data_IF_812579712614
#
_entry.id   IF_812579712614
#
_cell.length_a   1.000
_cell.length_b   1.000
_cell.length_c   1.000
_cell.angle_alpha   90.00
_cell.angle_beta   90.00
_cell.angle_gamma   90.00
#
_symmetry.space_group_name_H-M   'P 1'
#
loop_
_entity.id
_entity.type
_entity.pdbx_description
1 polymer ?
#
# COMPACT_ATOMS: atom_id res chain seq x y z
N UNK A 1 -16.75 -30.78 7.09
CA UNK A 1 -16.86 -30.42 5.66
C UNK A 1 -18.27 -29.60 4.97
N UNK A 2 -19.11 -28.92 5.67
CA UNK A 2 -19.67 -28.49 5.06
C UNK A 2 -18.78 -27.02 5.07
N UNK A 3 -18.04 -26.55 6.13
CA UNK A 3 -17.42 -25.20 5.64
C UNK A 3 -16.66 -25.34 4.41
N UNK A 4 -15.96 -26.53 4.00
CA UNK A 4 -14.93 -26.62 3.03
C UNK A 4 -15.54 -26.92 1.61
N UNK A 5 -16.95 -26.95 1.94
CA UNK A 5 -18.18 -27.43 0.62
C UNK A 5 -18.24 -25.45 0.30
N UNK A 6 -18.70 -24.93 1.06
CA UNK A 6 -19.02 -23.48 1.37
C UNK A 6 -17.68 -23.03 0.60
N UNK A 7 -16.70 -23.69 0.93
CA UNK A 7 -15.53 -22.80 0.01
C UNK A 7 -15.34 -22.96 -0.99
N UNK A 8 -15.82 -24.15 -1.67
CA UNK A 8 -15.70 -24.34 -3.20
C UNK A 8 -16.24 -23.62 -3.86
N UNK A 9 -17.64 -23.42 -3.11
CA UNK A 9 -19.19 -22.94 -3.52
C UNK A 9 -18.97 -21.43 -3.63
N UNK A 10 -17.88 -20.90 -3.31
CA UNK A 10 -17.68 -19.42 -3.06
C UNK A 10 -16.85 -18.71 -4.18
N UNK A 11 -17.85 -17.97 -4.97
CA UNK A 11 -17.06 -17.19 -6.45
C UNK A 11 -15.74 -16.61 -5.80
N UNK A 12 -14.90 -16.48 -6.90
CA UNK A 12 -13.71 -15.78 -6.55
C UNK A 12 -13.94 -14.41 -6.72
N UNK A 13 -13.69 -13.78 -6.46
CA UNK A 13 -13.59 -11.99 -5.92
C UNK A 13 -13.35 -11.19 -7.26
N UNK A 14 -14.27 -10.71 -7.80
CA UNK A 14 -14.04 -9.75 -9.42
C UNK A 14 -13.20 -8.92 -9.39
N UNK A 15 -12.73 -8.18 -7.88
CA UNK A 15 -11.97 -7.04 -8.15
C UNK A 15 -10.28 -7.78 -8.14
N UNK A 16 -9.95 -7.65 -9.27
CA UNK A 16 -8.27 -8.15 -10.00
C UNK A 16 -7.53 -8.43 -8.68
N UNK A 17 -7.21 -6.72 -8.00
CA UNK A 17 -6.42 -6.76 -6.70
C UNK A 17 -6.86 -7.94 -5.34
N UNK A 18 -8.42 -7.83 -5.24
CA UNK A 18 -8.94 -8.64 -4.21
C UNK A 18 -8.13 -10.19 -4.60
N UNK A 19 -8.54 -10.46 -5.70
CA UNK A 19 -8.23 -11.81 -6.57
C UNK A 19 -7.36 -12.19 -6.64
N UNK A 20 -5.95 -11.35 -6.43
CA UNK A 20 -4.66 -11.57 -6.32
C UNK A 20 -4.01 -11.72 -4.95
N UNK A 21 -4.98 -10.84 -3.87
CA UNK A 21 -4.71 -10.99 -2.43
C UNK A 21 -5.38 -12.27 -2.34
N UNK A 22 -6.31 -13.02 -3.00
CA UNK A 22 -7.30 -14.29 -2.47
C UNK A 22 -6.24 -15.40 -3.24
N UNK A 23 -5.81 -15.49 -3.99
CA UNK A 23 -4.39 -16.04 -4.53
C UNK A 23 -3.59 -16.76 -3.58
N UNK A 24 -2.75 -15.43 -3.31
CA UNK A 24 -1.79 -15.23 -1.92
C UNK A 24 -1.94 -16.02 -0.94
N UNK A 25 -3.34 -16.03 -0.61
CA UNK A 25 -3.95 -16.54 0.64
C UNK A 25 -3.76 -18.00 0.29
N UNK A 26 -4.69 -18.60 -0.94
CA UNK A 26 -4.26 -20.40 -1.06
C UNK A 26 -3.17 -20.42 -0.97
N UNK A 27 -2.64 -20.36 -1.38
CA UNK A 27 -0.83 -20.29 -2.34
C UNK A 27 -0.34 -20.77 -0.96
N UNK A 28 -0.04 -19.83 0.15
CA UNK A 28 0.32 -20.22 1.70
C UNK A 28 -0.28 -21.21 2.43
N UNK A 29 -1.79 -21.29 2.24
CA UNK A 29 -2.63 -22.24 2.82
C UNK A 29 -2.40 -23.41 2.21
N UNK A 30 -1.72 -24.07 1.01
CA UNK A 30 -1.33 -24.79 0.65
C UNK A 30 0.16 -25.36 1.09
N UNK A 31 0.87 -24.09 0.74
CA UNK A 31 2.54 -24.29 1.81
C UNK A 31 2.17 -24.67 3.03
N UNK A 32 0.76 -24.08 3.85
CA UNK A 32 0.68 -24.80 5.25
C UNK A 32 1.08 -26.22 5.35
N UNK A 33 0.13 -26.47 4.65
CA UNK A 33 -0.31 -28.19 4.27
C UNK A 33 0.98 -28.86 3.76
N UNK A 34 2.14 -28.27 2.73
CA UNK A 34 2.70 -28.95 2.49
C UNK A 34 4.25 -28.85 3.37
N UNK A 35 4.17 -28.15 4.36
CA UNK A 35 5.05 -28.11 5.30
C UNK A 35 5.35 -29.82 5.96
N UNK A 36 6.55 -29.83 6.44
CA UNK A 36 6.49 -31.46 6.85
C UNK A 36 5.52 -31.67 8.09
N UNK A 37 5.48 -30.30 9.15
CA UNK A 37 4.92 -30.75 10.22
C UNK A 37 3.97 -31.03 9.84
N UNK A 38 2.90 -30.74 9.24
CA UNK A 38 1.65 -31.01 8.84
C UNK A 38 1.37 -32.40 8.25
N UNK A 39 2.49 -32.87 7.39
CA UNK A 39 2.77 -34.70 6.88
C UNK A 39 1.36 -35.39 7.61
N UNK A 40 0.95 -36.48 7.11
CA UNK A 40 0.59 -37.67 7.46
C UNK A 40 2.02 -38.32 8.56
N UNK A 41 1.36 -38.78 9.25
CA UNK A 41 2.37 -39.95 9.93
C UNK A 41 3.12 -40.61 9.42
N UNK A 42 2.76 -41.46 8.39
CA UNK A 42 3.38 -42.23 7.07
C UNK A 42 4.63 -41.76 6.09
N UNK A 43 4.20 -40.50 6.42
CA UNK A 43 4.98 -39.63 5.40
C UNK A 43 6.44 -38.62 5.87
N UNK A 44 5.85 -38.83 7.48
CA UNK A 44 7.26 -37.95 7.78
C UNK A 44 8.19 -39.45 8.03
N UNK A 45 7.85 -40.86 8.25
CA UNK A 45 8.68 -41.36 8.65
C UNK A 45 8.16 -42.92 7.14
N UNK A 46 8.58 -42.23 6.07
CA UNK A 46 8.21 -43.58 4.62
C UNK A 46 8.87 -44.67 5.01
N UNK A 47 8.15 -45.18 4.75
CA UNK A 47 8.57 -47.03 5.02
C UNK A 47 8.72 -47.84 3.37
N UNK A 48 7.68 -47.13 2.27
CA UNK A 48 7.12 -48.05 1.47
C UNK A 48 8.40 -46.86 -0.28
N UNK A 49 8.54 -47.82 -1.03
CA UNK A 49 8.90 -47.00 -2.07
C UNK A 49 7.61 -45.84 -2.55
N UNK A 50 6.19 -46.29 -2.35
CA UNK A 50 5.47 -45.31 -3.45
C UNK A 50 5.11 -44.25 -1.59
N UNK A 51 5.38 -44.04 -0.69
CA UNK A 51 5.92 -43.28 -0.09
C UNK A 51 6.75 -42.21 0.04
N UNK A 52 7.98 -42.52 -0.19
CA UNK A 52 9.36 -41.84 -0.74
C UNK A 52 8.95 -40.98 -2.20
N UNK A 53 8.47 -42.03 -3.06
CA UNK A 53 7.70 -40.62 -4.06
C UNK A 53 6.83 -40.02 -3.83
N UNK A 54 5.85 -39.99 -2.83
CA UNK A 54 4.72 -39.18 -2.80
C UNK A 54 6.08 -38.23 -1.99
N UNK A 55 6.30 -38.36 -0.82
CA UNK A 55 7.62 -37.33 0.16
C UNK A 55 8.54 -36.23 -1.39
N UNK A 56 8.67 -37.23 -2.09
CA UNK A 56 9.55 -36.71 -3.36
C UNK A 56 8.77 -35.54 -3.94
N UNK A 57 7.99 -35.89 -4.56
CA UNK A 57 6.71 -35.23 -5.26
C UNK A 57 6.06 -33.67 -4.03
N UNK A 58 5.67 -34.27 -3.32
CA UNK A 58 5.38 -32.83 -2.05
C UNK A 58 6.84 -31.66 -1.94
N UNK A 59 7.28 -32.56 -1.95
CA UNK A 59 8.56 -31.50 -1.78
C UNK A 59 9.13 -30.25 -3.23
N UNK A 60 8.73 -31.29 -4.22
CA UNK A 60 9.11 -30.12 -5.89
C UNK A 60 7.73 -29.33 -5.96
N UNK A 61 6.46 -29.71 -5.30
CA UNK A 61 5.18 -29.00 -5.19
C UNK A 61 5.42 -27.67 -4.15
N UNK A 62 6.01 -27.71 -3.18
CA UNK A 62 6.38 -26.69 -1.97
C UNK A 62 7.42 -25.77 -2.49
N UNK A 63 8.41 -26.28 -3.45
CA UNK A 63 9.27 -25.21 -4.43
C UNK A 63 8.69 -24.80 -5.17
N UNK A 64 7.85 -25.29 -6.30
CA UNK A 64 6.63 -24.91 -7.24
C UNK A 64 5.91 -23.77 -6.81
N UNK A 65 5.48 -23.96 -5.62
CA UNK A 65 4.03 -23.05 -4.83
C UNK A 65 4.88 -21.84 -4.16
N UNK A 66 6.19 -21.79 -3.41
CA UNK A 66 6.98 -20.90 -3.03
C UNK A 66 7.34 -20.18 -4.62
N UNK A 67 7.86 -20.87 -5.66
CA UNK A 67 8.25 -20.09 -6.77
C UNK A 67 6.97 -19.13 -7.05
N UNK A 68 5.82 -19.65 -7.17
CA UNK A 68 4.71 -18.37 -7.89
C UNK A 68 4.13 -17.67 -6.80
N UNK A 69 4.39 -18.03 -5.64
CA UNK A 69 4.40 -17.07 -4.69
C UNK A 69 5.26 -15.73 -4.39
N UNK A 70 6.25 -15.94 -4.72
CA UNK A 70 7.32 -14.90 -4.92
C UNK A 70 7.16 -14.18 -6.36
N UNK A 71 6.75 -14.91 -6.84
CA UNK A 71 6.60 -13.59 -8.61
C UNK A 71 5.37 -13.24 -8.16
N UNK A 72 4.36 -14.02 -7.82
CA UNK A 72 3.70 -12.55 -7.44
C UNK A 72 3.49 -11.74 -6.51
N UNK A 73 4.42 -12.13 -5.23
CA UNK A 73 4.94 -10.69 -5.00
C UNK A 73 5.62 -9.70 -5.32
N UNK A 74 6.61 -10.26 -5.99
CA UNK A 74 7.35 -9.49 -7.23
C UNK A 74 6.73 -8.81 -8.10
N UNK A 75 5.50 -9.12 -8.55
CA UNK A 75 4.59 -8.43 -9.73
C UNK A 75 3.61 -7.39 -8.80
N UNK A 76 3.25 -7.49 -7.40
CA UNK A 76 2.70 -6.73 -6.44
C UNK A 76 3.30 -5.20 -6.47
N UNK A 77 4.47 -5.81 -5.82
CA UNK A 77 5.82 -5.03 -5.09
C UNK A 77 5.92 -4.27 -6.32
N UNK A 78 6.06 -4.46 -7.60
CA UNK A 78 6.57 -3.95 -8.91
C UNK A 78 5.64 -2.98 -9.03
N UNK A 79 4.61 -3.06 -9.39
CA UNK A 79 3.51 -2.64 -9.45
C UNK A 79 3.10 -1.21 -8.89
N UNK A 80 3.21 -1.74 -7.55
CA UNK A 80 2.99 -0.34 -6.28
C UNK A 80 4.10 0.73 -6.70
N UNK A 81 5.17 0.01 -6.69
CA UNK A 81 6.40 0.69 -6.96
C UNK A 81 6.21 1.68 -8.23
N UNK A 82 5.85 1.25 -9.20
CA UNK A 82 5.74 2.36 -10.70
C UNK A 82 4.81 3.16 -10.19
N UNK A 83 3.39 2.87 -9.60
CA UNK A 83 2.33 3.77 -9.79
C UNK A 83 3.20 4.56 -8.47
N UNK A 84 3.44 4.78 -8.30
CA UNK A 84 4.21 5.33 -6.56
C UNK A 84 5.56 6.32 -7.30
N UNK A 85 6.31 5.70 -8.26
CA UNK A 85 6.71 6.54 -9.27
C UNK A 85 6.70 7.77 -9.75
N UNK A 86 5.50 7.02 -10.88
CA UNK A 86 4.69 7.81 -11.55
C UNK A 86 4.06 9.33 -10.60
N UNK A 87 3.27 8.58 -9.44
CA UNK A 87 2.67 9.67 -8.63
C UNK A 87 3.47 10.94 -8.56
N UNK A 88 5.33 10.73 -8.52
CA UNK A 88 6.38 10.92 -7.03
C UNK A 88 6.62 12.23 -8.86
N UNK A 89 6.04 11.83 -10.13
CA UNK A 89 6.44 13.10 -11.10
C UNK A 89 5.66 14.20 -10.90
N UNK A 90 4.14 13.74 -10.60
CA UNK A 90 3.14 15.24 -10.29
C UNK A 90 3.39 15.84 -8.88
N UNK A 91 4.27 15.35 -8.03
CA UNK A 91 4.65 16.35 -6.60
C UNK A 91 5.68 17.27 -6.94
N UNK A 92 5.21 18.28 -6.22
CA UNK A 92 6.30 19.38 -5.97
C UNK A 92 7.40 18.59 -5.57
N UNK A 93 8.58 19.22 -6.39
CA UNK A 93 10.33 18.80 -5.96
C UNK A 93 10.94 19.08 -5.19
N UNK A 94 10.11 19.88 -4.19
CA UNK A 94 10.60 20.61 -2.92
C UNK A 94 10.13 19.70 -1.95
N UNK A 95 10.18 20.43 -0.30
CA UNK A 95 10.13 19.52 0.83
C UNK A 95 8.73 19.57 0.82
N UNK A 96 7.69 19.90 -0.09
CA UNK A 96 6.67 19.04 0.29
C UNK A 96 6.26 17.85 -0.18
N UNK A 97 7.08 17.66 -1.12
CA UNK A 97 6.98 16.30 -2.30
C UNK A 97 7.85 15.37 -1.34
N UNK A 98 9.31 15.70 0.09
CA UNK A 98 10.23 15.12 0.37
C UNK A 98 8.97 14.38 1.35
N UNK A 99 8.39 15.76 2.24
CA UNK A 99 7.29 15.34 3.62
C UNK A 99 6.03 14.34 3.35
N UNK A 100 5.43 14.45 2.04
CA UNK A 100 4.44 13.24 1.63
C UNK A 100 5.46 12.19 1.32
N UNK A 101 6.40 11.55 1.13
CA UNK A 101 7.23 10.56 0.73
C UNK A 101 7.39 9.73 2.05
N UNK A 102 7.96 10.88 3.21
CA UNK A 102 8.12 10.35 4.41
C UNK A 102 6.92 10.11 5.79
N UNK A 103 5.66 10.31 5.32
CA UNK A 103 4.43 10.00 6.00
C UNK A 103 3.79 8.65 4.91
N UNK A 104 4.25 8.61 3.63
CA UNK A 104 3.74 7.73 3.53
C UNK A 104 4.27 5.88 3.84
N UNK A 105 5.82 6.19 3.83
CA UNK A 105 6.99 5.24 4.26
C UNK A 105 6.42 5.04 5.40
N UNK A 106 6.36 6.04 7.15
CA UNK A 106 5.80 5.68 8.03
C UNK A 106 4.60 5.23 8.14
N UNK A 107 3.66 5.88 7.45
CA UNK A 107 1.94 5.26 7.53
C UNK A 107 2.36 2.91 6.65
N UNK A 108 3.32 3.22 5.83
CA UNK A 108 3.80 1.48 5.45
C UNK A 108 4.43 0.82 6.48
N UNK A 109 5.52 1.40 7.35
CA UNK A 109 6.11 0.68 8.41
C UNK A 109 5.17 0.68 9.68
N UNK A 110 4.32 1.34 9.36
CA UNK A 110 2.97 0.91 11.24
C UNK A 110 2.28 -0.33 10.25
N UNK A 111 1.47 -0.21 9.28
CA UNK A 111 0.77 -1.25 9.10
C UNK A 111 1.56 -2.53 8.74
N UNK A 112 2.88 -2.29 8.67
CA UNK A 112 3.72 -3.96 8.20
C UNK A 112 3.85 -4.26 9.46
N UNK A 113 3.99 -3.39 11.22
CA UNK A 113 4.08 -3.71 12.17
C UNK A 113 2.76 -4.17 12.78
N UNK A 114 1.64 -4.02 12.31
CA UNK A 114 -0.14 -4.50 12.17
C UNK A 114 0.04 -5.87 11.86
N UNK A 115 0.89 -6.25 10.54
CA UNK A 115 0.68 -7.43 10.06
C UNK A 115 1.67 -8.56 10.88
N UNK A 116 2.77 -8.02 11.38
CA UNK A 116 3.23 -8.85 12.22
C UNK A 116 3.02 -8.70 13.24
N UNK A 117 2.43 -8.30 13.83
CA UNK A 117 1.72 -8.14 15.39
C UNK A 117 0.62 -9.47 15.02
N UNK A 118 -0.31 -9.93 13.96
CA UNK A 118 -1.55 -10.90 13.71
C UNK A 118 -0.62 -11.94 13.61
N UNK A 119 0.43 -12.02 12.93
CA UNK A 119 1.27 -13.18 12.98
C UNK A 119 2.36 -13.74 14.25
N UNK A 120 2.40 -12.76 14.77
CA UNK A 120 3.32 -12.78 16.07
C UNK A 120 2.41 -13.77 17.09
N UNK A 121 0.94 -12.87 17.28
CA UNK A 121 -0.05 -13.40 17.95
C UNK A 121 -0.29 -14.73 17.53
N UNK A 122 -0.05 -15.44 16.69
CA UNK A 122 -0.77 -17.04 16.41
C UNK A 122 -2.09 -16.63 15.74
N UNK A 123 -2.02 -15.72 14.57
CA UNK A 123 -3.49 -15.53 13.94
C UNK A 123 -3.41 -15.99 12.49
N UNK A 124 -4.43 -16.12 12.12
CA UNK A 124 -4.22 -17.44 10.88
C UNK A 124 -4.09 -16.52 9.61
N UNK A 125 -3.79 -17.30 8.36
CA UNK A 125 -3.12 -16.81 7.24
C UNK A 125 -4.16 -16.43 6.80
N UNK A 126 -5.72 -16.42 6.93
CA UNK A 126 -6.80 -15.56 6.86
C UNK A 126 -7.25 -14.54 7.43
N UNK A 127 -6.78 -14.37 8.81
CA UNK A 127 -6.63 -13.10 9.40
C UNK A 127 -5.72 -12.51 9.16
N UNK A 128 -4.56 -12.98 8.65
CA UNK A 128 -3.03 -11.95 8.13
C UNK A 128 -4.03 -11.38 6.26
N UNK A 129 -4.56 -12.28 5.93
CA UNK A 129 -4.88 -11.82 4.15
C UNK A 129 -6.18 -10.74 4.33
N UNK A 130 -7.09 -11.03 5.43
CA UNK A 130 -8.13 -10.27 5.83
C UNK A 130 -7.80 -8.47 6.26
N UNK A 131 -7.07 -8.49 7.10
CA UNK A 131 -6.31 -7.35 7.58
C UNK A 131 -5.31 -6.73 6.36
N UNK A 132 -4.76 -7.19 5.44
CA UNK A 132 -3.97 -6.91 3.88
C UNK A 132 -5.19 -6.41 3.48
N UNK A 133 -6.13 -6.78 3.20
CA UNK A 133 -7.17 -6.31 2.52
C UNK A 133 -7.84 -5.18 3.03
N UNK A 134 -8.07 -5.28 4.52
CA UNK A 134 -8.87 -3.78 4.65
C UNK A 134 -7.56 -2.55 4.73
N UNK A 135 -6.54 -2.79 4.84
CA UNK A 135 -5.81 -1.68 4.75
C UNK A 135 -5.58 -1.31 3.16
N UNK A 136 -5.51 -2.13 2.24
CA UNK A 136 -5.90 -1.79 0.89
C UNK A 136 -7.36 -0.70 0.26
N UNK A 137 -8.34 -1.65 1.16
CA UNK A 137 -9.71 -0.77 0.95
C UNK A 137 -9.61 0.78 1.36
N UNK A 138 -8.53 0.98 3.16
CA UNK A 138 -8.45 2.04 3.11
C UNK A 138 -7.50 3.28 2.72
N UNK A 139 -6.87 2.00 1.89
CA UNK A 139 -5.60 3.34 1.02
C UNK A 139 -7.09 4.16 -0.22
N UNK A 140 -8.15 3.05 -0.87
CA UNK A 140 -8.81 3.47 -1.58
C UNK A 140 -9.75 4.22 -1.20
N UNK A 141 -10.55 4.09 0.06
CA UNK A 141 -11.17 5.14 0.38
C UNK A 141 -10.70 6.72 0.59
N UNK A 142 -9.23 6.62 1.04
CA UNK A 142 -8.87 7.90 0.99
C UNK A 142 -8.50 8.19 0.12
N UNK A 143 -7.94 7.64 -1.17
CA UNK A 143 -7.94 7.98 -2.44
C UNK A 143 -9.08 8.70 -2.84
N UNK A 144 -10.00 7.38 -2.98
CA UNK A 144 -11.46 8.22 -3.59
C UNK A 144 -11.75 9.45 -3.03
N UNK A 145 -11.26 9.69 -1.48
CA UNK A 145 -12.10 10.92 -0.81
C UNK A 145 -10.97 12.58 -1.51
N UNK A 146 -10.00 11.83 -2.19
CA UNK A 146 -9.02 13.05 -2.90
C UNK A 146 -9.82 13.08 -3.97
N UNK A 147 -9.93 12.19 -5.14
CA UNK A 147 -10.67 12.39 -6.17
C UNK A 147 -12.33 13.60 -6.19
N UNK A 148 -13.01 13.04 -4.59
CA UNK A 148 -14.09 14.16 -4.53
C UNK A 148 -13.69 15.74 -3.34
N UNK A 149 -12.51 16.08 -3.60
CA UNK A 149 -11.73 17.30 -3.09
C UNK A 149 -12.08 17.78 -1.47
N UNK A 150 -12.75 16.65 -0.74
CA UNK A 150 -13.13 17.12 0.64
C UNK A 150 -11.77 16.78 1.67
N UNK A 151 -11.72 17.36 2.60
CA UNK A 151 -10.88 17.46 3.71
C UNK A 151 -9.28 17.73 3.48
N UNK A 152 -8.64 17.69 4.49
CA UNK A 152 -7.24 17.76 4.45
C UNK A 152 -6.75 17.62 3.00
N UNK A 153 -6.98 16.77 1.98
CA UNK A 153 -6.48 16.45 0.85
C UNK A 153 -7.02 17.54 -0.41
N UNK A 154 -8.31 18.42 -0.43
CA UNK A 154 -8.32 18.99 -0.75
C UNK A 154 -7.24 19.99 -1.45
N UNK A 155 -6.11 20.18 -0.11
CA UNK A 155 -5.03 21.28 -0.11
C UNK A 155 -3.99 20.53 -1.06
N UNK A 156 -3.59 19.09 -0.93
CA UNK A 156 -3.05 18.17 -2.11
C UNK A 156 -3.18 18.53 -3.73
N UNK A 157 -4.99 18.30 -3.91
CA UNK A 157 -5.58 18.56 -5.22
C UNK A 157 -5.19 19.98 -5.84
N UNK A 158 -5.02 21.12 -4.71
CA UNK A 158 -5.01 21.85 -5.05
C UNK A 158 -3.49 23.00 -5.00
N UNK A 159 -2.59 21.55 -4.65
CA UNK A 159 -1.18 21.89 -5.16
C UNK A 159 -0.67 21.43 -6.23
N UNK A 160 -1.32 20.05 -6.59
CA UNK A 160 -1.12 19.27 -7.89
C UNK A 160 -1.53 19.83 -8.88
N UNK A 161 -1.71 21.20 -9.26
CA UNK A 161 -2.12 22.16 -10.44
C UNK A 161 -1.72 21.36 -11.24
N UNK A 162 -1.32 20.39 -11.87
CA UNK A 162 -1.39 19.35 -13.17
C UNK A 162 -1.59 18.18 -13.19
N UNK A 163 -2.51 17.84 -12.16
CA UNK A 163 -3.09 16.02 -12.25
C UNK A 163 -4.33 16.16 -13.21
N UNK A 164 -3.96 15.63 -14.44
CA UNK A 164 -5.58 15.51 -15.64
C UNK A 164 -6.19 15.15 -14.84
N UNK A 165 -7.94 16.11 -14.92
CA UNK A 165 -9.19 15.79 -14.68
C UNK A 165 -9.55 14.26 -14.55
N UNK A 166 -9.53 13.97 -16.17
CA UNK A 166 -9.16 12.03 -15.74
C UNK A 166 -8.37 11.55 -14.73
N UNK A 167 -7.55 11.50 -14.56
CA UNK A 167 -6.73 10.58 -13.08
C UNK A 167 -7.85 11.28 -11.90
N UNK A 168 -8.17 12.54 -11.69
CA UNK A 168 -9.02 12.55 -10.49
C UNK A 168 -10.71 12.22 -10.88
N UNK A 169 -11.04 11.80 -12.00
CA UNK A 169 -12.42 11.30 -12.02
C UNK A 169 -12.03 9.94 -11.80
N UNK A 170 -11.27 9.10 -12.43
CA UNK A 170 -10.65 7.43 -12.18
C UNK A 170 -10.39 7.32 -10.81
N UNK A 171 -9.88 8.42 -10.22
CA UNK A 171 -9.67 8.16 -8.50
C UNK A 171 -10.96 8.59 -7.90
N UNK A 172 -11.79 9.16 -7.74
CA UNK A 172 -13.58 9.09 -7.62
C UNK A 172 -13.72 7.70 -8.03
N UNK A 173 -13.61 7.37 -8.85
CA UNK A 173 -14.37 6.06 -9.48
C UNK A 173 -14.06 4.53 -9.39
N UNK A 174 -12.58 5.22 -8.71
CA UNK A 174 -11.69 3.40 -8.08
C UNK A 174 -12.43 2.64 -7.52
N UNK A 175 -13.38 2.49 -6.18
CA UNK A 175 -14.17 1.81 -5.88
C UNK A 175 -15.44 1.04 -6.23
N UNK A 176 -15.92 2.28 -7.16
CA UNK A 176 -17.07 1.91 -8.07
C UNK A 176 -17.62 0.74 -8.72
N UNK A 177 -18.45 -0.49 -8.67
CA UNK A 177 -18.60 -2.00 -8.96
C UNK A 177 -18.97 -1.26 -10.81
N UNK A 178 -19.49 -0.37 -10.88
CA UNK A 178 -19.74 -0.26 -12.34
C UNK A 178 -18.90 0.82 -13.17
N UNK A 179 -17.81 0.96 -12.44
CA UNK A 179 -16.72 2.32 -12.47
C UNK A 179 -15.62 1.77 -13.79
N UNK A 180 -14.84 2.68 -14.50
CA UNK A 180 -13.94 2.26 -15.40
C UNK A 180 -13.12 1.21 -15.47
N UNK A 181 -12.97 0.62 -14.06
CA UNK A 181 -12.19 -0.70 -14.17
C UNK A 181 -12.90 -1.63 -14.59
N UNK A 182 -14.34 -1.46 -14.84
CA UNK A 182 -15.28 -3.05 -14.65
C UNK A 182 -15.45 -3.35 -16.27
N UNK A 183 -14.91 -2.75 -16.92
CA UNK A 183 -14.68 -3.08 -18.52
C UNK A 183 -13.30 -3.94 -18.66
N UNK A 184 -12.44 -3.80 -17.88
CA UNK A 184 -10.86 -4.44 -17.66
C UNK A 184 -10.97 -5.80 -16.65
N UNK A 185 -12.43 -5.76 -16.07
CA UNK A 185 -12.40 -7.12 -14.79
C UNK A 185 -13.21 -8.12 -15.69
N UNK A 186 -14.38 -7.30 -16.57
CA UNK A 186 -15.20 -8.20 -18.05
C UNK A 186 -13.86 -9.14 -18.41
N UNK A 187 -12.71 -8.29 -18.98
CA UNK A 187 -12.13 -8.38 -19.92
C UNK A 187 -11.20 -9.38 -19.93
N UNK A 188 -10.31 -9.36 -18.80
CA UNK A 188 -8.92 -9.69 -17.84
C UNK A 188 -9.27 -10.57 -16.51
N UNK A 189 -10.48 -10.60 -16.24
CA UNK A 189 -10.89 -11.54 -14.98
C UNK A 189 -11.17 -12.77 -14.63
N UNK A 190 -11.74 -13.32 -16.32
CA UNK A 190 -12.53 -14.30 -16.15
C UNK A 190 -11.11 -15.15 -15.67
N UNK A 191 -9.97 -15.71 -16.78
CA UNK A 191 -9.10 -16.30 -16.53
C UNK A 191 -8.21 -16.51 -14.58
N UNK A 192 -8.08 -15.56 -14.27
CA UNK A 192 -7.80 -15.30 -12.62
C UNK A 192 -8.70 -15.75 -11.92
N UNK A 193 -10.36 -15.40 -12.52
CA UNK A 193 -11.44 -16.18 -11.90
C UNK A 193 -10.51 -17.98 -11.34
N UNK A 194 -10.97 -18.39 -12.48
CA UNK A 194 -11.01 -20.37 -12.96
C UNK A 194 -9.34 -20.51 -12.03
N UNK A 195 -8.55 -19.59 -12.26
CA UNK A 195 -7.36 -19.43 -11.37
C UNK A 195 -6.98 -20.21 -9.70
N UNK A 196 -8.05 -18.95 -9.59
CA UNK A 196 -8.46 -18.84 -8.00
C UNK A 196 -9.49 -20.02 -7.76
N UNK A 197 -9.96 -20.71 -8.48
CA UNK A 197 -11.13 -21.49 -8.19
C UNK A 197 -9.76 -23.00 -7.97
N UNK A 198 -9.48 -23.09 -8.72
CA UNK A 198 -8.44 -23.80 -8.89
C UNK A 198 -7.70 -24.21 -7.55
N UNK A 199 -7.17 -22.87 -7.44
CA UNK A 199 -6.16 -22.76 -5.77
C UNK A 199 -7.19 -23.55 -5.20
N UNK A 200 -8.28 -22.88 -4.83
CA UNK A 200 -8.97 -23.57 -3.64
C UNK A 200 -9.50 -24.96 -3.93
N UNK A 201 -9.54 -25.59 -5.14
CA UNK A 201 -9.71 -26.73 -5.47
C UNK A 201 -8.26 -27.70 -4.68
N UNK A 202 -7.22 -27.21 -5.51
CA UNK A 202 -5.89 -28.08 -5.11
C UNK A 202 -5.64 -27.88 -3.16
N UNK A 203 -6.03 -26.84 -2.45
CA UNK A 203 -5.89 -26.78 -1.52
C UNK A 203 -6.99 -27.53 -0.60
N UNK A 204 -7.96 -27.46 -1.16
CA UNK A 204 -8.95 -28.37 -0.36
C UNK A 204 -9.10 -30.03 -0.63
N UNK A 205 -8.12 -30.21 -1.65
CA UNK A 205 -8.33 -31.37 -2.24
C UNK A 205 -6.84 -32.06 -1.04
N UNK A 206 -6.21 -31.36 -1.26
CA UNK A 206 -4.61 -31.93 -0.12
C UNK A 206 -4.89 -31.49 0.95
N UNK A 207 -5.80 -30.85 2.07
CA UNK A 207 -6.15 -31.08 3.17
C UNK A 207 -7.62 -32.53 3.45
N UNK A 208 -8.22 -32.74 2.10
CA UNK A 208 -8.86 -33.87 2.28
C UNK A 208 -8.27 -34.88 2.10
N UNK A 209 -7.09 -35.10 1.00
CA UNK A 209 -6.08 -36.18 1.16
C UNK A 209 -5.18 -36.56 2.62
N UNK A 210 -4.94 -35.37 3.22
CA UNK A 210 -3.88 -35.77 4.08
C UNK A 210 -4.68 -36.22 5.39
N UNK A 211 -6.06 -35.53 5.17
CA UNK A 211 -7.19 -36.50 6.91
C UNK A 211 -7.39 -37.13 6.50
N UNK A 212 -7.37 -37.82 5.28
CA UNK A 212 -7.47 -39.53 4.41
C UNK A 212 -6.97 -40.32 4.11
N UNK A 213 -5.33 -40.10 4.67
CA UNK A 213 -4.27 -40.34 3.63
C UNK A 213 -3.94 -42.04 3.86
N UNK A 214 -4.46 -42.38 5.06
CA UNK A 214 -3.93 -43.94 5.53
C UNK A 214 -5.31 -44.49 5.10
N UNK A 215 -6.32 -44.30 5.25
CA UNK A 215 -7.62 -44.93 4.86
C UNK A 215 -8.28 -44.68 3.42
N UNK A 216 -7.73 -43.67 2.77
CA UNK A 216 -8.30 -43.16 1.36
C UNK A 216 -8.11 -44.95 0.51
N UNK A 217 -8.95 -45.11 0.07
CA UNK A 217 -9.26 -45.79 -0.91
C UNK A 217 -9.51 -46.51 -2.21
N UNK A 218 -8.97 -44.63 -2.59
CA UNK A 218 -8.39 -44.27 -4.01
C UNK A 218 -7.07 -44.77 -4.15
N UNK A 219 -6.50 -44.94 -5.47
CA UNK A 219 -5.02 -45.25 -5.81
C UNK A 219 -4.08 -44.01 -5.81
N UNK A 220 -3.30 -44.01 -4.93
CA UNK A 220 -2.71 -42.80 -4.13
C UNK A 220 -1.48 -42.21 -5.52
N UNK A 221 -0.99 -43.27 -6.79
CA UNK A 221 -0.47 -43.25 -7.79
C UNK A 221 -1.18 -42.14 -8.46
N UNK A 222 -2.59 -42.74 -9.02
CA UNK A 222 -3.66 -41.05 -9.39
C UNK A 222 -3.93 -39.99 -8.47
N UNK A 223 -3.96 -39.95 -7.27
CA UNK A 223 -4.08 -38.92 -6.28
C UNK A 223 -3.11 -37.95 -6.35
N UNK A 224 -1.87 -38.51 -6.66
CA UNK A 224 -0.36 -37.70 -6.91
C UNK A 224 -0.22 -37.20 -8.06
N UNK A 225 -0.41 -38.14 -9.06
CA UNK A 225 -0.75 -37.49 -10.30
C UNK A 225 -1.60 -36.36 -10.81
N UNK A 226 -2.56 -36.67 -10.37
CA UNK A 226 -3.95 -35.48 -10.47
C UNK A 226 -3.65 -33.90 -9.90
N UNK A 227 -2.41 -34.10 -8.30
CA UNK A 227 -2.19 -32.85 -7.60
C UNK A 227 -1.08 -32.45 -8.11
N UNK A 228 -0.26 -33.32 -9.02
CA UNK A 228 1.15 -32.86 -9.65
C UNK A 228 0.66 -32.15 -10.73
N UNK A 229 -0.32 -32.32 -11.62
CA UNK A 229 -1.05 -32.14 -13.14
C UNK A 229 -1.48 -30.76 -12.68
N UNK A 230 -2.18 -30.84 -11.38
CA UNK A 230 -2.73 -29.39 -11.29
C UNK A 230 -2.19 -28.14 -10.69
N UNK A 231 -1.26 -28.65 -9.80
CA UNK A 231 -0.16 -27.69 -9.24
C UNK A 231 0.67 -27.10 -10.26
N UNK A 232 0.93 -28.17 -11.59
CA UNK A 232 1.97 -27.53 -12.70
C UNK A 232 1.56 -26.73 -13.44
N UNK A 233 -0.15 -26.90 -13.75
CA UNK A 233 -1.15 -26.10 -14.49
C UNK A 233 -1.38 -24.93 -13.92
N UNK A 234 -1.52 -25.04 -13.00
CA UNK A 234 -1.85 -23.54 -11.69
C UNK A 234 -1.02 -22.47 -11.80
N UNK A 235 0.55 -23.06 -11.59
CA UNK A 235 1.98 -22.46 -11.72
C UNK A 235 2.10 -21.79 -12.97
N UNK A 236 1.88 -22.86 -13.54
CA UNK A 236 2.56 -22.25 -14.97
C UNK A 236 1.56 -21.23 -15.51
N UNK A 237 -0.20 -21.32 -15.88
CA UNK A 237 -1.29 -20.40 -16.23
C UNK A 237 -1.06 -19.20 -15.26
N UNK A 238 -0.85 -19.37 -14.08
CA UNK A 238 -0.81 -18.02 -13.31
C UNK A 238 0.48 -17.24 -13.97
N UNK A 239 1.74 -17.84 -13.89
CA UNK A 239 2.91 -16.76 -14.06
C UNK A 239 2.41 -16.10 -15.50
N UNK A 240 2.05 -17.12 -16.96
CA UNK A 240 1.24 -16.49 -17.94
C UNK A 240 0.21 -15.19 -17.66
N UNK A 241 -0.21 -15.55 -16.82
CA UNK A 241 -1.20 -14.42 -16.63
C UNK A 241 -0.48 -13.20 -15.62
N UNK A 242 -0.20 -13.38 -14.67
CA UNK A 242 0.84 -12.24 -14.40
C UNK A 242 1.60 -11.46 -15.79
N UNK A 243 2.46 -12.36 -16.21
CA UNK A 243 3.21 -11.69 -17.36
C UNK A 243 2.30 -10.80 -18.13
N UNK A 244 0.98 -11.71 -18.89
CA UNK A 244 0.07 -10.50 -19.51
C UNK A 244 -0.39 -9.40 -18.64
N UNK A 245 -1.14 -9.51 -17.36
CA UNK A 245 -1.34 -8.38 -16.68
C UNK A 245 -0.37 -7.11 -16.54
N UNK A 246 1.05 -7.85 -16.75
CA UNK A 246 1.89 -7.16 -16.34
C UNK A 246 2.06 -5.82 -17.59
N UNK A 247 2.05 -6.80 -18.87
CA UNK A 247 2.04 -6.15 -20.11
C UNK A 247 0.77 -4.66 -20.59
N UNK A 248 -0.75 -5.40 -19.86
CA UNK A 248 -1.41 -4.61 -20.13
C UNK A 248 -1.61 -3.48 -19.34
N UNK A 249 -0.40 -3.31 -17.66
CA UNK A 249 -0.48 -2.34 -17.21
C UNK A 249 0.68 -1.17 -17.96
N UNK A 250 1.93 -1.88 -18.40
CA UNK A 250 2.66 -1.50 -19.31
C UNK A 250 2.29 -0.27 -20.00
N UNK A 251 1.09 -0.91 -21.04
CA UNK A 251 0.43 -0.34 -22.25
C UNK A 251 -0.59 0.86 -21.75
N UNK A 252 -1.12 1.04 -20.40
CA UNK A 252 -1.99 1.47 -19.90
C UNK A 252 -1.94 2.80 -20.39
N UNK A 253 -3.09 3.52 -20.76
CA UNK A 253 -3.29 5.00 -21.38
C UNK A 253 -3.34 5.74 -20.05
N UNK A 254 -4.05 4.98 -18.81
CA UNK A 254 -4.09 6.08 -17.32
C UNK A 254 -2.99 6.34 -16.71
N UNK A 255 -1.70 5.65 -17.24
CA UNK A 255 -0.56 5.52 -16.50
C UNK A 255 -0.05 6.45 -17.18
N UNK A 256 0.34 7.52 -17.29
CA UNK A 256 1.19 8.81 -17.67
C UNK A 256 1.77 9.35 -17.26
N UNK A 257 2.98 9.88 -16.81
CA UNK A 257 4.17 10.88 -16.44
C UNK A 257 3.37 12.18 -16.47
N UNK A 258 3.97 12.79 -15.42
CA UNK A 258 3.79 14.83 -15.40
C UNK A 258 4.56 15.47 -17.00
N UNK A 259 5.14 14.71 -17.41
CA UNK A 259 5.55 14.89 -18.48
C UNK A 259 5.11 15.00 -19.58
N UNK A 260 4.60 13.23 -20.11
CA UNK A 260 3.61 13.37 -21.22
C UNK A 260 2.16 13.60 -21.04
N UNK A 261 1.40 14.11 -19.61
CA UNK A 261 0.63 14.77 -19.68
C UNK A 261 0.34 16.23 -19.82
N UNK A 262 1.77 16.89 -19.73
CA UNK A 262 1.91 18.44 -20.21
C UNK A 262 2.37 19.02 -19.06
N UNK A 263 2.39 18.77 -17.74
CA UNK A 263 1.81 19.47 -16.46
C UNK A 263 3.33 20.44 -16.04
N UNK A 264 4.42 20.08 -16.91
CA UNK A 264 5.65 20.79 -16.48
C UNK A 264 5.80 21.89 -16.15
N UNK A 265 5.17 22.47 -16.74
CA UNK A 265 5.09 24.75 -17.03
C UNK A 265 4.35 24.96 -15.98
N UNK A 266 3.60 24.61 -14.56
CA UNK A 266 2.33 24.94 -13.97
C UNK A 266 3.54 25.43 -12.33
N UNK A 267 4.17 23.85 -12.31
CA UNK A 267 5.52 23.96 -10.89
C UNK A 267 6.67 25.39 -10.71
N UNK A 268 6.63 26.06 -11.47
CA UNK A 268 7.88 26.89 -11.48
C UNK A 268 7.85 28.26 -10.85
N UNK A 269 6.67 29.34 -10.71
CA UNK A 269 6.44 30.15 -10.56
C UNK A 269 5.42 31.08 -9.26
N UNK A 270 4.82 30.50 -8.48
CA UNK A 270 4.07 31.43 -7.65
C UNK A 270 3.79 30.71 -5.95
N UNK A 271 5.03 30.11 -5.90
CA UNK A 271 4.25 29.52 -3.89
C UNK A 271 4.91 30.07 -2.87
N UNK A 272 6.05 30.83 -3.11
CA UNK A 272 6.60 31.92 -2.34
C UNK A 272 6.33 33.21 -1.85
N UNK A 273 5.46 33.52 -0.81
CA UNK A 273 4.63 34.65 -0.32
C UNK A 273 5.74 35.58 0.81
N UNK A 274 6.67 36.75 -0.47
CA UNK A 274 7.31 37.99 0.48
C UNK A 274 6.39 38.17 1.17
N UNK A 275 7.47 38.59 2.74
CA UNK A 275 6.94 39.32 3.81
C UNK A 275 8.05 39.99 4.52
N UNK A 276 8.15 41.62 4.54
CA UNK A 276 8.92 42.42 5.28
C UNK A 276 8.44 42.41 6.64
N UNK A 277 9.59 42.08 7.48
CA UNK A 277 9.31 42.19 9.21
C UNK A 277 9.94 43.71 9.40
N UNK A 278 9.61 44.51 9.99
CA UNK A 278 9.96 45.68 10.49
C UNK A 278 11.01 45.48 11.43
N UNK A 279 12.23 46.54 12.20
CA UNK A 279 13.09 46.53 13.06
C UNK A 279 11.92 46.56 14.52
N UNK A 280 11.88 45.41 15.32
CA UNK A 280 11.39 45.64 16.80
C UNK A 280 10.17 45.31 16.36
N UNK A 281 10.08 44.19 15.67
CA UNK A 281 8.55 43.41 15.61
C UNK A 281 8.61 41.71 15.59
N UNK A 282 7.65 40.92 15.22
CA UNK A 282 7.51 39.81 15.05
C UNK A 282 6.44 39.79 13.94
N UNK A 283 6.34 38.89 13.01
CA UNK A 283 5.46 38.39 12.36
C UNK A 283 4.87 36.72 12.47
N UNK A 284 3.60 36.52 12.79
CA UNK A 284 2.77 34.93 13.20
C UNK A 284 2.04 35.04 12.16
N UNK A 285 1.99 33.17 12.04
CA UNK A 285 0.89 32.57 11.28
C UNK A 285 0.37 31.46 12.24
N UNK A 286 -0.27 31.96 12.52
CA UNK A 286 -1.73 31.06 13.27
C UNK A 286 -2.19 29.88 12.15
N UNK A 287 -1.90 28.63 12.62
CA UNK A 287 -2.65 27.25 11.89
C UNK A 287 -3.20 26.77 13.09
N UNK A 288 -4.60 26.50 12.75
CA UNK A 288 -5.67 25.77 13.83
C UNK A 288 -5.44 24.65 13.24
N UNK A 289 -6.18 23.60 13.89
CA UNK A 289 -5.85 22.29 13.41
C UNK A 289 -7.24 21.65 14.41
N UNK A 290 -7.93 21.10 13.97
CA UNK A 290 -9.28 19.82 14.38
C UNK A 290 -8.73 18.45 14.22
N UNK A 291 -7.56 17.89 14.11
CA UNK A 291 -7.01 16.82 14.08
C UNK A 291 -5.98 16.48 14.85
N UNK A 292 -5.93 15.93 15.73
CA UNK A 292 -4.38 15.12 16.21
C UNK A 292 -3.44 14.42 14.99
N UNK A 293 -2.05 14.71 14.86
CA UNK A 293 -1.45 13.86 13.85
C UNK A 293 -1.46 14.44 12.17
N UNK A 294 -1.54 15.87 12.07
CA UNK A 294 -1.57 16.33 11.30
C UNK A 294 -0.08 16.35 11.14
N UNK A 295 0.84 17.51 9.91
CA UNK A 295 1.34 17.71 9.76
C UNK A 295 1.52 18.98 9.42
N UNK A 296 2.69 20.26 10.60
CA UNK A 296 3.25 21.46 10.21
C UNK A 296 4.41 21.17 9.65
N UNK A 297 4.08 22.19 8.51
CA UNK A 297 5.52 22.09 8.11
C UNK A 297 5.75 23.60 7.91
N UNK A 298 7.41 24.33 7.48
CA UNK A 298 7.80 25.36 6.95
C UNK A 298 8.77 25.50 5.74
N UNK A 299 9.06 26.06 5.20
CA UNK A 299 10.18 26.67 4.72
C UNK A 299 10.11 27.90 4.62
N UNK A 300 11.51 28.64 4.92
CA UNK A 300 11.73 30.11 4.78
C UNK A 300 13.11 30.38 4.34
N UNK A 301 13.11 31.41 3.35
CA UNK A 301 14.82 32.33 3.16
C UNK A 301 14.72 33.67 3.53
N UNK A 302 15.94 34.26 3.82
CA UNK A 302 16.07 35.22 4.25
C UNK A 302 16.34 36.39 2.81
N UNK A 303 15.38 37.14 2.38
CA UNK A 303 15.75 37.98 0.85
C UNK A 303 17.32 38.64 1.12
N UNK A 304 16.70 39.41 2.50
CA UNK A 304 18.09 40.20 2.98
C UNK A 304 17.81 40.17 4.48
N UNK A 305 19.58 40.67 4.77
CA UNK A 305 19.73 40.77 6.38
C UNK A 305 20.39 39.54 6.59
N UNK A 306 20.94 39.60 8.05
CA UNK A 306 21.61 38.33 8.69
C UNK A 306 21.34 37.22 8.69
N UNK A 307 19.64 37.42 10.03
CA UNK A 307 19.34 36.37 10.12
C UNK A 307 17.76 37.05 10.75
N UNK A 308 16.53 36.12 11.10
CA UNK A 308 15.84 36.42 11.99
C UNK A 308 15.18 34.81 13.03
N UNK A 309 15.46 35.40 14.35
CA UNK A 309 14.79 34.50 15.18
C UNK A 309 13.42 33.43 14.65
N UNK A 310 13.34 32.59 14.81
CA UNK A 310 12.41 31.29 14.48
C UNK A 310 11.95 30.31 15.35
N UNK A 311 10.98 30.19 15.73
CA UNK A 311 10.18 29.25 16.60
C UNK A 311 9.20 28.86 16.38
N UNK A 312 8.68 28.13 16.61
CA UNK A 312 7.28 27.20 16.66
C UNK A 312 6.34 27.11 17.84
N UNK A 313 4.99 27.58 18.66
CA UNK A 313 4.50 27.16 19.33
C UNK A 313 3.37 26.95 19.25
N UNK A 314 2.91 26.22 20.42
CA UNK A 314 1.40 25.49 20.59
C UNK A 314 0.48 26.48 21.73
N UNK A 315 -0.84 27.10 21.44
CA UNK A 315 -1.36 27.62 22.37
C UNK A 315 -2.10 26.85 22.46
N UNK A 316 -2.63 26.37 23.89
CA UNK A 316 -3.49 25.90 24.32
C UNK A 316 -4.98 26.41 24.35
N UNK A 317 -6.19 25.55 24.25
CA UNK A 317 -7.52 26.03 24.66
C UNK A 317 -7.69 27.00 25.67
N UNK A 318 -6.91 26.75 26.74
CA UNK A 318 -6.56 27.52 27.94
C UNK A 318 -5.70 28.97 27.73
N UNK A 319 -5.19 28.79 26.72
CA UNK A 319 -4.46 29.85 26.81
C UNK A 319 -2.67 29.69 27.10
N UNK A 320 -2.47 28.60 27.20
CA UNK A 320 -0.79 28.15 27.96
C UNK A 320 -0.02 27.87 26.42
N UNK A 321 1.22 28.12 26.67
CA UNK A 321 1.99 28.44 25.47
C UNK A 321 2.88 27.47 25.45
N UNK A 322 2.99 26.14 24.59
CA UNK A 322 4.07 24.91 24.64
C UNK A 322 4.77 25.69 23.66
N UNK A 323 6.37 25.53 23.93
CA UNK A 323 7.09 25.41 22.54
C UNK A 323 7.08 24.27 21.83
N UNK A 324 6.63 24.32 20.87
CA UNK A 324 7.34 23.06 19.74
C UNK A 324 8.18 22.55 18.93
N UNK A 325 8.99 23.98 18.85
CA UNK A 325 10.47 24.16 18.01
C UNK A 325 11.00 25.28 18.87
N UNK A 326 12.22 25.13 19.42
CA UNK A 326 12.50 25.61 20.64
C UNK A 326 13.45 26.57 19.37
N UNK A 327 13.45 28.37 20.03
CA UNK A 327 14.15 29.41 19.36
C UNK A 327 15.31 29.79 18.99
N UNK A 328 15.55 29.67 18.21
CA UNK A 328 16.91 29.77 16.81
C UNK A 328 17.24 31.41 16.12
N UNK A 329 18.05 31.51 15.93
CA UNK A 329 18.59 32.30 15.02
C UNK A 329 18.77 31.65 14.00
N UNK A 330 18.17 32.28 12.50
CA UNK A 330 18.94 31.77 11.30
C UNK A 330 18.35 32.91 10.14
N UNK A 331 19.33 31.95 8.68
CA UNK A 331 18.94 32.78 7.72
C UNK A 331 17.80 32.60 7.32
N UNK A 332 17.05 30.95 7.21
CA UNK A 332 16.94 30.28 6.39
C UNK A 332 16.74 28.93 7.35
N UNK A 333 15.44 28.59 7.48
CA UNK A 333 15.11 27.25 7.80
C UNK A 333 13.98 26.31 7.32
N UNK A 334 14.02 24.84 7.79
CA UNK A 334 13.06 23.90 6.67
C UNK A 334 12.84 23.32 7.97
N UNK A 335 11.68 22.68 7.82
CA UNK A 335 11.15 21.98 9.18
C UNK A 335 9.65 21.23 8.86
N UNK A 336 9.79 20.43 9.71
CA UNK A 336 7.81 19.70 9.74
C UNK A 336 8.35 18.99 11.07
N UNK A 337 6.58 18.75 11.64
CA UNK A 337 6.83 18.01 12.81
C UNK A 337 5.15 17.47 12.63
N UNK A 338 5.16 16.00 13.46
CA UNK A 338 3.71 15.51 13.43
C UNK A 338 3.24 15.89 14.50
N UNK A 339 2.22 16.90 14.80
CA UNK A 339 1.45 17.79 15.79
C UNK A 339 0.40 16.53 17.12
N UNK A 340 1.30 16.81 18.17
CA UNK A 340 0.63 16.03 19.21
C UNK A 340 -0.50 16.48 19.77
N UNK A 341 -1.21 17.54 19.47
CA UNK A 341 -2.43 18.42 20.49
C UNK A 341 -3.37 18.72 19.36
N UNK A 342 -4.63 18.72 19.50
CA UNK A 342 -5.63 19.83 18.72
C UNK A 342 -5.41 21.03 19.02
N UNK A 343 -5.67 22.03 17.94
CA UNK A 343 -5.73 23.43 19.02
C UNK A 343 -4.72 24.49 17.66
N UNK A 344 -4.20 25.31 18.55
CA UNK A 344 -3.48 26.61 17.36
C UNK A 344 -2.55 26.43 17.31
N UNK A 345 -1.68 26.13 16.89
CA UNK A 345 0.07 26.11 16.47
C UNK A 345 0.36 27.73 15.72
N UNK A 346 1.50 27.84 16.13
CA UNK A 346 1.82 29.54 15.75
C UNK A 346 3.30 29.47 15.25
N UNK A 347 3.68 29.60 13.88
CA UNK A 347 4.99 29.91 13.54
C UNK A 347 5.54 31.50 14.04
N UNK A 348 6.49 31.60 14.31
CA UNK A 348 7.17 32.79 14.68
C UNK A 348 8.37 33.62 14.14
N UNK A 349 8.38 34.53 13.50
CA UNK A 349 9.41 35.03 12.97
C UNK A 349 9.31 36.37 13.57
N UNK A 350 10.73 36.24 14.39
CA UNK A 350 10.92 37.40 15.59
C UNK A 350 12.30 38.24 15.00
N UNK A 351 12.09 39.68 14.77
CA UNK A 351 12.51 40.69 14.15
C UNK A 351 13.01 41.45 15.69
N UNK A 352 12.71 41.34 16.53
CA UNK A 352 12.46 42.48 17.70
C UNK A 352 13.80 42.74 18.18
N UNK A 353 14.16 41.86 18.12
CA UNK A 353 15.71 42.69 18.54
C UNK A 353 16.78 43.25 17.74
N UNK A 354 16.00 43.76 16.17
CA UNK A 354 16.96 44.51 15.72
C UNK A 354 16.36 45.83 16.24
N UNK A 355 17.36 46.88 16.15
CA UNK A 355 17.17 47.90 16.45
C UNK A 355 16.93 49.32 15.44
N UNK A 356 17.98 48.82 13.75
CA UNK A 356 17.90 49.41 12.85
C UNK A 356 17.37 48.81 11.24
N UNK A 357 17.39 47.58 11.39
CA UNK A 357 17.44 46.31 10.28
C UNK A 357 16.03 45.99 10.20
N UNK A 358 15.03 46.13 8.72
CA UNK A 358 14.28 45.06 8.84
C UNK A 358 14.40 43.70 7.99
N UNK A 359 13.45 42.97 7.52
CA UNK A 359 14.15 41.41 7.24
C UNK A 359 13.18 41.52 6.22
#
# INVERSE_FOLDING_TARGET
EELMVSELECNPPHKIDENLWRNREQIEEILFLLDQAHWPTKLKAPESPADMATVTAVERFDAEMKNILKNLQSFQSANTERIFNMIVTYMPQDFRGTLLKQQRERSERKRQAEVETVITSGGSIHDKYALLWKQQMDRRRQLAQLGSASGVYKTIVKYLVGVPEVLLDFVRQINDHHGPMEEQRQRYGPPLYQLTSMAVAIQIFLKLWWRNFDECKLPKDVLLSLLEQSIHVYCSEFKHFLAFLGEVFENSPFLISAEEAGAIELNQRDDFKEITISAGKTHEVPLTLDTVNSYIAWDFKLTSGKDVGFCVEFVSPSGENTAMLPYKRCESDQGNFCTPKIGTYRLVWDNAYSTFYKK
#
